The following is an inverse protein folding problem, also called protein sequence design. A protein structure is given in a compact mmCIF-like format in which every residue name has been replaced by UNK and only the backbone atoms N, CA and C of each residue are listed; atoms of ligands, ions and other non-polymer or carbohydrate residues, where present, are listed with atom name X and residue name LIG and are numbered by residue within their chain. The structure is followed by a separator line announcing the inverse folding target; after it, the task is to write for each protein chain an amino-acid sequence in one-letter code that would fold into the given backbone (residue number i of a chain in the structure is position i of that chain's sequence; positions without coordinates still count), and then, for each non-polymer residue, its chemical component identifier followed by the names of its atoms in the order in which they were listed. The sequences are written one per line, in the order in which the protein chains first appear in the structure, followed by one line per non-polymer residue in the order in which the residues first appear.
data_IF_477659822553
#
_entry.id   IF_477659822553
#
_cell.length_a   1.000
_cell.length_b   1.000
_cell.length_c   1.000
_cell.angle_alpha   90.00
_cell.angle_beta   90.00
_cell.angle_gamma   90.00
#
_symmetry.space_group_name_H-M   'P 1'
#
loop_
_entity.id
_entity.type
_entity.pdbx_description
1 polymer ?
#
# COMPACT_ATOMS: atom_id res chain seq x y z
N UNK A 1 41.54 24.91 -6.67
CA UNK A 1 41.77 25.24 -8.45
C UNK A 1 41.57 23.89 -8.70
N UNK A 2 40.23 22.86 -9.07
CA UNK A 2 40.45 22.18 -10.22
C UNK A 2 40.81 21.73 -11.34
N UNK A 3 41.79 20.72 -11.50
CA UNK A 3 42.59 20.05 -12.44
C UNK A 3 41.81 19.58 -13.55
N UNK A 4 40.83 20.62 -14.37
CA UNK A 4 39.75 19.51 -15.48
C UNK A 4 40.67 19.06 -16.94
N UNK A 5 42.33 19.37 -16.42
CA UNK A 5 42.86 18.94 -17.89
C UNK A 5 43.25 17.21 -18.35
N UNK A 6 43.09 16.75 -17.05
CA UNK A 6 42.67 15.22 -17.02
C UNK A 6 41.96 14.63 -17.22
N UNK A 7 40.79 15.15 -17.82
CA UNK A 7 39.71 14.55 -18.11
C UNK A 7 39.08 15.05 -19.43
N UNK A 8 38.80 13.90 -20.02
CA UNK A 8 38.66 14.06 -21.89
C UNK A 8 37.07 13.80 -21.91
N UNK A 9 36.31 14.40 -21.85
CA UNK A 9 35.12 14.32 -21.69
C UNK A 9 34.75 14.49 -23.24
N UNK A 10 34.42 13.06 -23.88
CA UNK A 10 33.72 13.01 -25.22
C UNK A 10 32.42 12.51 -25.11
N UNK A 11 31.45 13.82 -25.05
CA UNK A 11 30.04 13.79 -25.29
C UNK A 11 29.64 13.45 -26.50
N UNK A 12 29.68 12.17 -27.31
CA UNK A 12 29.47 11.50 -28.60
C UNK A 12 27.96 11.40 -28.47
N UNK A 13 27.54 12.39 -29.21
CA UNK A 13 25.90 12.10 -29.73
C UNK A 13 25.95 10.83 -30.46
N UNK A 14 26.02 9.87 -29.94
CA UNK A 14 25.84 8.42 -30.38
C UNK A 14 24.63 8.42 -31.16
N UNK A 15 24.82 8.00 -32.55
CA UNK A 15 23.94 8.15 -33.79
C UNK A 15 22.28 7.66 -33.81
N UNK A 16 21.65 7.58 -32.76
CA UNK A 16 20.63 7.22 -32.52
C UNK A 16 19.67 7.94 -31.70
N UNK A 17 19.77 9.45 -32.27
CA UNK A 17 18.37 10.26 -31.81
C UNK A 17 18.15 11.43 -32.60
N UNK A 18 16.88 11.52 -33.17
CA UNK A 18 16.79 12.84 -33.54
C UNK A 18 17.25 14.05 -33.64
N UNK A 19 17.07 14.92 -34.78
CA UNK A 19 18.00 16.45 -34.41
C UNK A 19 17.37 17.00 -34.02
N UNK A 20 16.57 17.52 -32.78
CA UNK A 20 15.37 18.42 -31.93
C UNK A 20 15.86 18.39 -31.21
N UNK A 21 16.70 17.57 -30.62
CA UNK A 21 17.32 17.60 -29.16
C UNK A 21 18.54 18.00 -28.68
N UNK A 22 19.59 17.99 -29.59
CA UNK A 22 21.09 18.12 -29.46
C UNK A 22 21.48 19.40 -28.69
N UNK A 23 21.10 20.49 -29.25
CA UNK A 23 21.31 21.63 -27.89
C UNK A 23 21.30 21.67 -26.53
N UNK A 24 20.62 20.65 -26.55
CA UNK A 24 20.41 20.28 -24.98
C UNK A 24 21.15 19.51 -23.99
N UNK A 25 21.92 18.37 -24.84
CA UNK A 25 22.57 17.68 -24.48
C UNK A 25 23.86 17.67 -24.08
N UNK A 26 24.64 18.61 -24.66
CA UNK A 26 25.79 19.08 -24.25
C UNK A 26 26.02 19.44 -23.20
N UNK A 27 25.57 20.34 -22.77
CA UNK A 27 25.00 21.46 -21.73
C UNK A 27 24.64 20.10 -20.38
N UNK A 28 23.92 19.24 -20.70
CA UNK A 28 23.43 18.90 -19.65
C UNK A 28 24.64 17.31 -19.76
N UNK A 29 25.39 16.90 -20.26
CA UNK A 29 26.61 16.18 -20.49
C UNK A 29 27.22 16.05 -19.69
N UNK A 30 27.76 17.90 -20.02
CA UNK A 30 29.02 18.68 -19.46
C UNK A 30 28.46 18.77 -18.19
N UNK A 31 27.35 19.50 -17.50
CA UNK A 31 26.88 19.52 -16.43
C UNK A 31 26.74 18.12 -15.40
N UNK A 32 26.50 16.92 -15.78
CA UNK A 32 26.83 15.51 -15.00
C UNK A 32 28.12 15.11 -15.14
N UNK A 33 28.69 15.43 -16.07
CA UNK A 33 30.15 14.77 -15.88
C UNK A 33 30.87 15.76 -14.73
N UNK A 34 30.89 17.14 -14.86
CA UNK A 34 31.31 17.57 -13.94
C UNK A 34 30.25 17.64 -12.35
N UNK A 35 29.25 17.06 -12.67
CA UNK A 35 28.61 16.58 -11.13
C UNK A 35 29.84 15.53 -10.42
N UNK A 36 29.31 14.54 -11.67
CA UNK A 36 30.32 13.02 -11.32
C UNK A 36 31.52 13.68 -10.88
N UNK A 37 32.46 14.54 -11.33
CA UNK A 37 33.93 14.15 -11.31
C UNK A 37 33.67 15.10 -9.80
N UNK A 38 33.29 16.17 -9.32
CA UNK A 38 32.67 16.61 -8.20
C UNK A 38 32.59 15.32 -6.67
N UNK A 39 31.62 14.46 -7.27
CA UNK A 39 31.71 13.48 -6.44
C UNK A 39 32.75 12.44 -6.24
N UNK A 40 32.99 12.06 -7.47
CA UNK A 40 34.53 11.38 -7.42
C UNK A 40 35.40 11.98 -6.20
N UNK A 41 35.72 13.67 -6.36
CA UNK A 41 36.54 14.52 -5.62
C UNK A 41 36.19 13.99 -3.92
N UNK A 42 35.01 14.28 -3.57
CA UNK A 42 34.69 13.79 -2.70
C UNK A 42 34.68 12.45 -2.02
N UNK A 43 34.29 11.48 -2.40
CA UNK A 43 34.36 9.95 -2.03
C UNK A 43 35.73 9.17 -2.15
N UNK A 44 36.58 9.63 -2.75
CA UNK A 44 38.11 8.92 -3.01
C UNK A 44 39.30 9.56 -3.11
N UNK A 45 40.14 8.77 -2.84
CA UNK A 45 41.57 9.63 -2.80
C UNK A 45 41.83 10.41 -4.00
N UNK A 46 42.54 11.09 -4.76
CA UNK A 46 42.52 12.23 -5.78
C UNK A 46 43.86 10.93 -6.70
N UNK A 47 43.76 10.22 -6.60
CA UNK A 47 45.05 9.05 -7.57
C UNK A 47 43.91 8.20 -8.16
N UNK A 48 42.66 7.92 -7.52
CA UNK A 48 41.23 7.23 -7.59
C UNK A 48 40.31 7.83 -8.62
N UNK A 49 40.10 9.42 -8.62
CA UNK A 49 38.93 10.00 -9.07
C UNK A 49 39.37 9.46 -10.27
N UNK A 50 40.04 9.59 -11.25
CA UNK A 50 39.65 9.30 -12.64
C UNK A 50 38.77 7.80 -13.09
N UNK A 51 39.41 6.90 -12.54
CA UNK A 51 39.09 5.68 -12.43
C UNK A 51 37.23 5.48 -11.35
N UNK A 52 37.12 6.32 -10.84
CA UNK A 52 35.82 6.85 -10.06
C UNK A 52 34.93 7.44 -10.80
N UNK A 53 35.34 8.80 -12.21
CA UNK A 53 34.55 9.08 -13.35
C UNK A 53 34.26 8.21 -14.42
N UNK A 54 35.15 7.48 -14.53
CA UNK A 54 35.59 6.54 -15.82
C UNK A 54 33.56 5.62 -15.33
N UNK A 55 34.69 5.00 -14.16
CA UNK A 55 33.08 3.79 -14.20
C UNK A 55 31.63 4.50 -13.88
N UNK A 56 31.79 6.01 -13.25
CA UNK A 56 30.37 6.28 -12.63
C UNK A 56 29.78 7.06 -14.14
N UNK A 57 30.53 7.12 -14.92
CA UNK A 57 30.15 7.51 -16.23
C UNK A 57 29.52 6.46 -17.06
N UNK A 58 30.40 5.06 -17.05
CA UNK A 58 29.73 4.32 -17.56
C UNK A 58 28.86 3.75 -17.30
N UNK A 59 28.37 3.61 -16.04
CA UNK A 59 27.14 3.29 -15.01
C UNK A 59 25.85 3.94 -15.75
N UNK A 60 25.94 5.39 -16.36
CA UNK A 60 24.95 6.35 -16.69
C UNK A 60 24.12 6.15 -17.62
N UNK A 61 25.22 5.60 -18.81
CA UNK A 61 24.60 4.79 -20.48
C UNK A 61 23.69 3.66 -20.24
N UNK A 62 23.84 2.87 -19.17
CA UNK A 62 23.58 1.59 -18.97
C UNK A 62 22.00 1.46 -17.93
N UNK A 63 22.43 2.13 -17.06
CA UNK A 63 21.70 2.37 -15.82
C UNK A 63 20.99 3.57 -15.64
N UNK A 64 19.42 3.02 -15.34
CA UNK A 64 18.34 4.39 -15.43
C UNK A 64 18.37 5.09 -14.25
N UNK A 65 18.71 6.48 -14.33
CA UNK A 65 18.91 7.32 -12.54
C UNK A 65 17.60 7.65 -12.47
N UNK A 66 16.99 6.88 -11.33
CA UNK A 66 16.06 6.87 -10.45
C UNK A 66 16.16 7.85 -9.24
N UNK A 67 17.09 8.08 -8.42
CA UNK A 67 18.05 9.23 -7.47
C UNK A 67 19.08 9.59 -8.02
N UNK A 68 19.31 10.60 -7.32
CA UNK A 68 20.54 11.37 -7.66
C UNK A 68 21.22 12.26 -6.32
N UNK A 69 22.85 11.93 -6.69
CA UNK A 69 23.91 12.05 -5.68
C UNK A 69 23.18 13.33 -4.94
N UNK A 70 23.95 13.65 -3.73
CA UNK A 70 23.58 14.91 -2.89
C UNK A 70 24.77 15.27 -2.11
N UNK A 71 26.22 15.10 -2.46
CA UNK A 71 26.98 15.46 -1.73
C UNK A 71 27.64 14.90 -0.78
N UNK A 72 27.06 13.73 -0.06
CA UNK A 72 27.68 12.89 1.13
C UNK A 72 29.28 12.16 0.96
N UNK A 73 29.95 12.85 1.61
CA UNK A 73 31.31 12.26 1.80
C UNK A 73 31.58 11.12 1.66
N UNK A 74 30.86 10.29 2.19
CA UNK A 74 30.58 8.81 2.59
C UNK A 74 29.42 7.78 1.99
N UNK A 75 29.27 7.05 1.10
CA UNK A 75 27.98 5.96 1.15
C UNK A 75 27.70 5.33 1.89
N UNK A 76 26.21 4.84 1.91
CA UNK A 76 25.85 3.85 2.64
C UNK A 76 26.07 2.72 1.80
N UNK A 77 26.35 1.82 2.61
CA UNK A 77 26.32 0.54 1.78
C UNK A 77 25.10 0.13 2.15
N UNK A 78 24.85 -0.41 0.48
CA UNK A 78 23.49 -1.36 0.30
C UNK A 78 22.75 -2.27 1.27
N UNK A 79 23.47 -2.91 1.81
CA UNK A 79 22.88 -3.50 3.21
C UNK A 79 22.47 -2.57 4.29
N UNK A 80 22.60 -1.57 4.64
CA UNK A 80 22.53 -0.73 5.67
C UNK A 80 20.88 -0.42 5.22
N UNK A 81 20.74 -0.07 3.84
CA UNK A 81 19.66 0.75 3.56
C UNK A 81 18.71 -0.85 3.37
N UNK A 82 19.15 -1.89 2.99
CA UNK A 82 17.91 -3.07 3.17
C UNK A 82 17.56 -3.08 4.11
N UNK A 83 18.72 -3.58 5.21
CA UNK A 83 18.25 -3.57 6.48
C UNK A 83 17.09 -2.83 7.19
N UNK A 84 17.07 -1.72 6.94
CA UNK A 84 16.17 -0.44 7.14
C UNK A 84 14.95 -0.58 6.79
N UNK A 85 15.11 -0.74 5.53
CA UNK A 85 13.75 -1.52 4.73
C UNK A 85 12.84 -2.51 5.23
N UNK A 86 13.97 -3.52 5.88
CA UNK A 86 13.01 -4.54 6.57
C UNK A 86 12.93 -4.32 7.98
N UNK A 87 13.18 -3.06 8.31
CA UNK A 87 12.63 -2.68 9.99
C UNK A 87 11.96 -1.78 9.73
N UNK A 88 11.70 -0.99 8.79
CA UNK A 88 10.44 -0.56 8.42
C UNK A 88 9.30 -1.28 8.42
N UNK A 89 9.46 -2.45 7.31
CA UNK A 89 8.61 -3.31 6.95
C UNK A 89 7.80 -4.44 8.36
N UNK A 90 8.74 -4.77 9.36
CA UNK A 90 8.87 -5.01 10.39
C UNK A 90 7.84 -4.30 11.69
N UNK A 91 8.04 -2.74 11.74
CA UNK A 91 7.47 -1.49 11.91
C UNK A 91 6.17 -1.41 11.68
N UNK A 92 5.43 -1.60 10.27
CA UNK A 92 4.12 -1.81 9.69
C UNK A 92 3.29 -3.07 10.16
N UNK A 93 4.38 -4.04 10.42
CA UNK A 93 3.48 -5.41 11.00
C UNK A 93 3.67 -5.36 12.07
N UNK A 94 3.93 -4.78 12.96
CA UNK A 94 3.88 -4.26 14.49
C UNK A 94 2.91 -3.38 14.68
N UNK A 95 2.56 -2.38 13.96
CA UNK A 95 1.45 -1.11 14.43
C UNK A 95 0.30 -1.88 13.94
N UNK A 96 0.18 -3.00 12.83
CA UNK A 96 -0.78 -3.52 12.12
C UNK A 96 -1.06 -4.29 13.44
N UNK A 97 -0.13 -5.46 14.25
CA UNK A 97 -0.45 -6.09 14.79
C UNK A 97 -1.26 -5.63 16.12
N UNK A 98 -0.25 -4.39 16.91
CA UNK A 98 -0.56 -3.44 18.00
C UNK A 98 -2.53 -3.08 17.68
N UNK A 99 -2.63 -2.66 16.49
CA UNK A 99 -4.26 -2.13 16.10
C UNK A 99 -4.97 -3.23 16.49
N UNK A 100 -5.52 -3.85 15.64
CA UNK A 100 -5.88 -5.32 15.78
C UNK A 100 -5.74 -5.93 16.63
N UNK A 101 -4.91 -6.22 17.96
CA UNK A 101 -4.43 -7.00 19.26
C UNK A 101 -5.64 -5.50 20.46
N UNK A 102 -4.86 -4.49 20.51
CA UNK A 102 -5.17 -3.23 21.53
C UNK A 102 -5.93 -2.56 21.15
N UNK A 103 -6.27 -2.31 19.79
CA UNK A 103 -6.94 -1.18 19.70
C UNK A 103 -8.52 -0.89 20.24
N UNK A 104 -8.97 -2.54 19.93
CA UNK A 104 -10.45 -2.72 20.89
C UNK A 104 -10.16 -2.26 22.26
N UNK A 105 -9.45 -2.94 23.15
CA UNK A 105 -9.49 -2.88 24.06
C UNK A 105 -8.72 -1.09 24.66
N UNK A 106 -8.10 -0.69 24.28
CA UNK A 106 -7.70 0.58 24.12
C UNK A 106 -8.88 1.74 24.24
N UNK A 107 -10.02 1.11 22.95
CA UNK A 107 -11.08 2.28 22.39
C UNK A 107 -12.26 1.88 24.14
N UNK A 108 -12.39 0.79 24.54
CA UNK A 108 -13.38 0.31 25.61
C UNK A 108 -12.65 1.48 26.55
N UNK A 109 -11.79 1.72 27.11
CA UNK A 109 -10.40 1.67 28.20
C UNK A 109 -10.73 3.49 27.94
N UNK A 110 -10.77 3.94 27.04
CA UNK A 110 -10.87 5.30 26.49
C UNK A 110 -12.34 6.00 26.43
N UNK A 111 -13.32 5.38 26.10
CA UNK A 111 -14.91 5.12 26.29
C UNK A 111 -15.04 5.39 27.79
N UNK A 112 -14.45 4.29 28.78
CA UNK A 112 -14.66 4.66 29.67
C UNK A 112 -14.38 5.72 30.65
N UNK A 113 -13.57 6.15 30.29
CA UNK A 113 -12.07 7.33 30.95
C UNK A 113 -13.02 8.68 30.38
N UNK A 114 -13.19 8.52 29.27
CA UNK A 114 -14.01 10.10 28.62
C UNK A 114 -15.63 10.07 28.67
N UNK A 115 -15.86 9.62 29.91
CA UNK A 115 -17.42 9.29 29.85
C UNK A 115 -17.93 8.99 28.38
N UNK A 116 -17.31 8.87 26.93
CA UNK A 116 -18.21 8.56 26.35
C UNK A 116 -19.25 7.22 26.04
N UNK A 117 -20.19 7.19 26.79
CA UNK A 117 -20.92 5.81 26.47
C UNK A 117 -21.92 5.95 28.11
N UNK A 118 -22.00 7.09 28.98
CA UNK A 118 -22.55 6.83 30.17
C UNK A 118 -24.38 7.33 29.55
N UNK A 119 -24.44 6.33 29.08
CA UNK A 119 -25.86 6.01 28.37
C UNK A 119 -26.82 6.86 29.84
N UNK A 120 -27.45 7.86 29.60
CA UNK A 120 -28.81 8.56 30.31
C UNK A 120 -29.49 7.59 30.47
N UNK A 121 -30.12 6.55 30.13
CA UNK A 121 -30.87 5.56 29.90
C UNK A 121 -31.22 4.55 31.72
N UNK A 122 -30.10 4.64 32.35
CA UNK A 122 -30.47 4.11 33.37
C UNK A 122 -31.11 4.93 34.63
N UNK A 123 -31.51 6.03 34.36
CA UNK A 123 -32.16 6.99 35.41
C UNK A 123 -33.56 6.83 35.55
N UNK A 124 -34.52 5.94 34.68
CA UNK A 124 -35.80 6.06 34.19
C UNK A 124 -36.41 4.73 34.94
N UNK A 125 -35.53 3.72 35.40
CA UNK A 125 -36.44 2.54 35.99
C UNK A 125 -36.38 2.60 37.32
N UNK A 126 -36.35 3.22 38.32
CA UNK A 126 -36.73 3.45 39.52
C UNK A 126 -37.84 4.34 39.95
N UNK A 127 -38.93 4.49 39.53
CA UNK A 127 -40.45 4.75 39.97
C UNK A 127 -40.98 3.74 40.35
N UNK A 128 -42.32 3.40 40.96
CA UNK A 128 -42.27 1.94 41.18
C UNK A 128 -44.05 2.25 40.02
N UNK A 129 -44.29 0.73 40.42
CA UNK A 129 -45.60 0.09 40.71
C UNK A 129 -45.44 -0.94 40.59
N UNK A 130 -45.60 -1.84 41.63
CA UNK A 130 -45.91 -3.61 41.80
C UNK A 130 -47.60 -3.30 41.59
N UNK A 131 -48.01 -4.26 40.62
CA UNK A 131 -49.11 -4.83 40.77
C UNK A 131 -48.87 -6.15 40.05
N UNK A 132 -49.91 -6.96 40.76
CA UNK A 132 -49.83 -8.92 40.40
C UNK A 132 -50.63 -9.48 39.27
N UNK A 133 -50.82 -9.88 38.78
CA UNK A 133 -51.34 -11.39 37.91
C UNK A 133 -51.92 -11.01 36.46
N UNK A 134 -51.81 -11.53 35.52
CA UNK A 134 -52.47 -12.70 34.65
C UNK A 134 -51.55 -13.38 33.87
N UNK A 135 -51.72 -14.31 34.21
CA UNK A 135 -50.93 -15.55 32.87
C UNK A 135 -52.59 -15.77 32.01
N UNK A 136 -51.63 -15.45 30.30
CA UNK A 136 -53.18 -15.99 29.34
C UNK A 136 -51.58 -16.82 28.42
N UNK A 137 -51.87 -18.45 28.46
CA UNK A 137 -51.13 -18.60 27.22
C UNK A 137 -52.18 -18.73 25.91
N UNK A 138 -51.59 -18.38 24.49
CA UNK A 138 -51.71 -19.13 23.78
C UNK A 138 -50.50 -19.63 22.34
N UNK A 139 -50.44 -20.46 22.03
CA UNK A 139 -49.70 -21.02 21.20
C UNK A 139 -50.15 -20.67 19.73
N UNK A 140 -49.39 -20.94 18.06
CA UNK A 140 -48.47 -20.62 17.96
C UNK A 140 -48.31 -20.44 16.29
N UNK A 141 -47.31 -20.49 15.61
CA UNK A 141 -47.29 -20.02 14.21
C UNK A 141 -46.80 -18.95 13.60
N UNK A 142 -45.60 -18.87 12.99
CA UNK A 142 -45.29 -18.48 11.82
C UNK A 142 -43.72 -18.82 11.38
N UNK A 143 -43.53 -19.00 10.65
CA UNK A 143 -42.46 -19.61 10.02
C UNK A 143 -41.60 -18.76 8.94
N UNK A 144 -40.68 -18.76 9.38
CA UNK A 144 -39.54 -17.47 8.92
C UNK A 144 -38.10 -18.53 8.90
N UNK A 145 -37.67 -18.50 7.71
CA UNK A 145 -35.85 -19.18 7.80
C UNK A 145 -34.91 -17.91 8.14
N UNK A 146 -34.18 -18.54 8.90
CA UNK A 146 -33.45 -17.38 9.09
C UNK A 146 -33.07 -16.25 10.41
N UNK A 147 -33.57 -16.79 11.58
CA UNK A 147 -32.96 -16.27 12.83
C UNK A 147 -32.11 -17.02 12.82
N UNK A 148 -30.83 -16.25 13.36
CA UNK A 148 -29.23 -16.66 14.01
C UNK A 148 -29.80 -16.87 15.42
N UNK A 149 -29.66 -17.76 16.06
CA UNK A 149 -29.73 -18.14 17.67
C UNK A 149 -28.63 -17.31 18.17
N UNK A 150 -28.69 -16.39 18.90
CA UNK A 150 -27.92 -15.99 20.07
C UNK A 150 -28.50 -17.29 20.68
N UNK A 151 -27.59 -18.33 20.99
CA UNK A 151 -27.61 -19.37 21.98
C UNK A 151 -27.36 -18.42 23.39
N UNK A 152 -28.91 -18.23 24.38
CA UNK A 152 -28.31 -17.73 25.43
C UNK A 152 -27.47 -18.65 26.21
N UNK A 153 -26.48 -18.74 26.88
CA UNK A 153 -25.71 -18.93 27.55
C UNK A 153 -27.05 -19.59 29.22
N UNK A 154 -27.09 -20.71 29.44
CA UNK A 154 -28.06 -21.50 30.46
C UNK A 154 -28.06 -20.46 32.01
N UNK A 155 -28.94 -20.09 31.87
CA UNK A 155 -29.10 -19.33 33.65
C UNK A 155 -29.38 -20.58 34.66
N UNK A 156 -28.14 -20.46 34.93
CA UNK A 156 -27.79 -20.97 36.61
C UNK A 156 -26.12 -20.63 37.03
N UNK A 157 -25.38 -19.56 37.72
CA UNK A 157 -25.17 -19.75 38.61
C UNK A 157 -25.50 -18.64 39.45
N UNK A 158 -26.37 -18.50 40.98
CA UNK A 158 -26.69 -17.41 41.44
C UNK A 158 -25.24 -17.16 42.43
N UNK A 159 -24.80 -15.85 42.42
CA UNK A 159 -23.72 -16.07 43.73
C UNK A 159 -22.69 -16.16 43.25
N UNK A 160 -21.74 -15.38 42.58
CA UNK A 160 -20.18 -15.03 42.96
C UNK A 160 -19.95 -13.63 42.24
N UNK A 161 -19.84 -12.61 42.96
CA UNK A 161 -19.77 -11.40 43.12
C UNK A 161 -17.68 -11.55 42.55
N UNK A 162 -18.00 -11.66 41.23
CA UNK A 162 -16.05 -12.06 41.30
C UNK A 162 -15.58 -10.80 41.13
N UNK A 163 -14.69 -10.63 42.06
CA UNK A 163 -13.72 -9.29 42.26
C UNK A 163 -13.20 -8.83 40.46
N UNK A 164 -13.70 -7.55 40.24
CA UNK A 164 -14.03 -7.19 38.91
C UNK A 164 -12.48 -6.40 38.90
N UNK A 165 -11.31 -6.20 39.77
CA UNK A 165 -10.20 -5.67 39.71
C UNK A 165 -8.92 -7.05 38.93
N UNK A 166 -9.72 -8.06 38.85
CA UNK A 166 -8.36 -9.30 38.66
C UNK A 166 -8.67 -9.33 36.80
N UNK A 167 -8.81 -8.03 36.32
CA UNK A 167 -8.80 -8.50 34.35
C UNK A 167 -7.46 -7.87 34.37
N UNK A 168 -6.75 -9.08 34.57
CA UNK A 168 -5.30 -8.97 33.63
C UNK A 168 -5.45 -8.95 32.20
N UNK A 169 -4.57 -8.14 32.20
CA UNK A 169 -4.45 -7.74 30.52
C UNK A 169 -5.35 -9.57 29.25
N UNK A 170 -6.53 -9.16 29.31
CA UNK A 170 -6.98 -10.11 27.93
C UNK A 170 -6.79 -9.70 27.11
N UNK A 171 -5.58 -10.54 26.31
CA UNK A 171 -5.27 -10.94 24.51
C UNK A 171 -6.04 -11.06 24.20
N UNK A 172 -6.16 -10.75 22.31
CA UNK A 172 -7.17 -11.10 21.88
C UNK A 172 -8.89 -11.76 22.06
N UNK A 173 -9.75 -11.55 21.93
CA UNK A 173 -10.90 -12.87 22.67
C UNK A 173 -11.20 -13.74 21.73
N UNK A 174 -11.41 -14.78 22.18
CA UNK A 174 -11.39 -16.22 22.37
C UNK A 174 -12.26 -16.34 20.99
N UNK A 175 -11.51 -16.82 19.64
CA UNK A 175 -11.36 -16.89 18.71
C UNK A 175 -11.20 -16.05 17.41
N UNK A 176 -10.46 -15.22 17.59
CA UNK A 176 -9.53 -14.87 16.37
C UNK A 176 -8.38 -15.24 15.61
N UNK A 177 -8.36 -16.22 16.04
CA UNK A 177 -7.49 -17.33 14.95
C UNK A 177 -7.96 -18.44 14.76
N UNK A 178 -9.71 -18.19 14.43
CA UNK A 178 -10.39 -19.24 13.84
C UNK A 178 -10.13 -19.10 11.78
N UNK A 179 -10.59 -19.88 11.23
CA UNK A 179 -10.39 -19.45 9.99
C UNK A 179 -11.57 -18.47 9.91
N UNK A 180 -11.37 -17.37 8.69
CA UNK A 180 -11.99 -16.85 8.25
C UNK A 180 -13.23 -17.10 7.66
N UNK A 181 -14.23 -17.24 7.70
CA UNK A 181 -15.65 -17.75 7.01
C UNK A 181 -16.17 -16.60 5.87
N UNK A 182 -15.78 -15.37 6.49
CA UNK A 182 -16.68 -14.16 5.51
C UNK A 182 -15.21 -13.14 5.32
N UNK A 183 -15.30 -12.47 4.15
CA UNK A 183 -14.16 -11.98 3.76
C UNK A 183 -15.09 -10.65 3.54
N UNK A 184 -14.67 -9.66 4.03
CA UNK A 184 -15.43 -8.24 4.46
C UNK A 184 -14.62 -6.92 3.28
N UNK A 185 -14.99 -6.53 2.20
CA UNK A 185 -14.47 -5.38 1.44
C UNK A 185 -14.78 -4.38 1.97
N UNK A 186 -14.60 -3.34 2.07
CA UNK A 186 -14.93 -1.79 2.22
C UNK A 186 -14.38 -1.23 1.58
N UNK A 187 -14.55 -0.24 0.69
CA UNK A 187 -14.24 0.33 -0.27
C UNK A 187 -13.31 1.99 0.64
N UNK A 188 -13.66 1.78 1.68
CA UNK A 188 -13.18 2.58 2.52
C UNK A 188 -11.63 2.13 3.09
N UNK A 189 -11.92 0.87 3.41
CA UNK A 189 -10.63 -0.01 3.06
C UNK A 189 -9.16 0.25 2.45
N UNK A 190 -9.81 -0.23 1.32
CA UNK A 190 -9.34 -0.17 -0.17
C UNK A 190 -8.72 1.19 -0.01
N UNK A 191 -8.94 1.95 -0.36
CA UNK A 191 -8.81 3.47 -0.23
C UNK A 191 -8.01 4.23 0.51
N UNK A 192 -8.12 3.50 2.11
CA UNK A 192 -7.39 3.89 3.22
C UNK A 192 -5.68 3.19 2.70
N UNK A 193 -5.72 1.88 2.20
CA UNK A 193 -4.40 1.36 2.04
C UNK A 193 -3.58 1.96 0.69
N UNK A 194 -4.17 1.89 -0.17
CA UNK A 194 -3.85 2.95 -1.36
C UNK A 194 -3.64 4.47 -1.20
N UNK A 195 -4.07 4.87 -0.45
CA UNK A 195 -4.24 6.11 -0.03
C UNK A 195 -2.97 6.48 1.11
N UNK A 196 -2.95 5.22 2.17
CA UNK A 196 -1.41 5.37 3.06
C UNK A 196 -0.42 5.31 2.31
N UNK A 197 -0.11 4.16 1.15
CA UNK A 197 0.94 4.02 0.47
C UNK A 197 1.40 5.24 -0.22
N UNK A 198 0.29 5.86 -1.40
CA UNK A 198 0.53 6.93 -1.74
C UNK A 198 1.18 8.26 -1.29
N UNK A 199 0.70 8.06 0.23
CA UNK A 199 0.33 9.71 0.87
C UNK A 199 1.94 9.25 1.63
N UNK A 200 2.36 7.97 2.39
CA UNK A 200 3.59 7.80 2.63
C UNK A 200 4.56 8.59 1.66
N UNK A 201 4.48 7.81 0.54
CA UNK A 201 5.69 8.24 -0.98
C UNK A 201 5.30 9.22 -1.14
N UNK A 202 4.23 10.00 -1.14
CA UNK A 202 4.61 11.36 -1.55
C UNK A 202 5.15 12.33 -0.70
N UNK A 203 4.86 11.86 0.86
CA UNK A 203 5.34 12.66 2.06
C UNK A 203 6.82 12.55 1.96
N UNK A 204 7.32 11.63 2.02
CA UNK A 204 8.80 10.58 1.91
C UNK A 204 9.58 11.51 0.95
N UNK A 205 9.04 11.34 -0.60
CA UNK A 205 9.56 12.77 -1.41
C UNK A 205 9.98 13.96 -1.37
N UNK A 206 8.88 14.29 -0.33
CA UNK A 206 8.32 15.88 -0.45
C UNK A 206 9.47 16.30 0.96
N UNK A 207 9.73 15.36 1.68
CA UNK A 207 10.27 16.03 3.29
C UNK A 207 11.54 15.58 2.38
N UNK A 208 11.94 14.32 1.76
CA UNK A 208 13.42 14.19 1.35
C UNK A 208 14.04 15.31 0.32
N UNK A 209 13.20 16.15 -0.08
CA UNK A 209 13.29 16.83 -1.23
C UNK A 209 13.57 18.50 -0.70
N UNK A 210 12.57 18.98 0.46
CA UNK A 210 12.78 19.64 1.21
C UNK A 210 13.95 20.04 2.30
N UNK A 211 15.03 18.76 2.84
CA UNK A 211 15.04 18.56 3.52
C UNK A 211 17.07 18.35 2.66
N UNK A 212 16.84 18.68 0.98
CA UNK A 212 17.82 18.73 0.29
C UNK A 212 18.57 17.36 0.32
N UNK A 213 18.12 16.34 0.85
CA UNK A 213 18.50 14.68 1.64
C UNK A 213 18.31 13.96 -0.09
N UNK A 214 17.18 14.54 -0.98
CA UNK A 214 17.40 13.97 -2.33
C UNK A 214 17.47 15.30 -3.03
N UNK A 215 18.51 14.95 -4.58
CA UNK A 215 18.88 16.04 -5.24
C UNK A 215 17.80 15.57 -6.41
N UNK A 216 17.15 16.70 -7.04
CA UNK A 216 16.59 16.19 -8.20
C UNK A 216 17.27 16.56 -9.58
N UNK A 217 18.38 16.20 -9.92
CA UNK A 217 19.31 16.43 -10.85
C UNK A 217 18.19 15.80 -12.33
N UNK A 218 18.66 16.80 -13.28
CA UNK A 218 17.87 16.39 -14.99
C UNK A 218 16.04 16.65 -14.64
N UNK A 219 15.97 17.60 -15.17
CA UNK A 219 14.49 18.04 -15.75
C UNK A 219 13.82 16.64 -16.60
N UNK A 220 14.27 15.44 -16.61
CA UNK A 220 13.53 14.51 -17.39
C UNK A 220 12.68 13.47 -16.45
N UNK A 221 13.17 12.96 -15.13
CA UNK A 221 12.24 12.34 -14.92
C UNK A 221 10.90 12.98 -13.95
N UNK A 222 9.84 12.61 -14.71
CA UNK A 222 8.75 13.26 -14.10
C UNK A 222 8.37 12.35 -12.34
N UNK A 223 7.92 13.66 -11.94
CA UNK A 223 7.73 13.12 -10.56
C UNK A 223 6.94 11.89 -10.42
N UNK A 224 6.02 11.26 -11.48
CA UNK A 224 5.66 9.93 -11.31
C UNK A 224 6.26 8.89 -10.83
N UNK A 225 7.60 8.84 -12.28
CA UNK A 225 9.00 8.39 -11.65
C UNK A 225 9.04 8.17 -10.60
N UNK A 226 9.76 8.93 -9.99
CA UNK A 226 10.02 8.55 -8.42
C UNK A 226 9.05 8.19 -7.53
N UNK A 227 7.90 8.87 -7.43
CA UNK A 227 6.36 8.46 -7.35
C UNK A 227 6.36 6.81 -6.89
N UNK A 228 6.43 5.86 -7.95
CA UNK A 228 6.54 4.75 -8.57
C UNK A 228 7.66 4.09 -7.82
N UNK A 229 8.62 4.80 -7.76
CA UNK A 229 9.89 3.82 -7.58
C UNK A 229 9.92 3.87 -5.73
N UNK A 230 9.38 5.14 -5.27
CA UNK A 230 9.26 4.43 -3.83
C UNK A 230 7.60 3.78 -3.64
N UNK A 231 6.51 3.97 -4.38
CA UNK A 231 5.44 2.91 -4.28
C UNK A 231 5.86 1.34 -4.33
N UNK A 232 6.57 0.95 -5.40
CA UNK A 232 6.80 -0.37 -5.87
C UNK A 232 8.07 -0.99 -4.54
N UNK A 233 8.63 -0.12 -3.39
CA UNK A 233 9.38 -0.75 -2.30
C UNK A 233 8.33 -2.03 -1.57
N UNK A 234 9.47 -2.85 -1.17
CA UNK A 234 8.91 -3.80 -0.80
C UNK A 234 7.83 -3.63 0.65
N UNK A 235 6.70 -4.65 0.43
CA UNK A 235 5.62 -4.19 1.20
C UNK A 235 5.07 -5.06 2.80
N UNK A 236 4.56 -5.00 3.32
CA UNK A 236 3.62 -5.52 4.49
C UNK A 236 2.82 -6.56 3.78
N UNK A 237 2.16 -6.09 2.80
CA UNK A 237 1.42 -6.60 2.63
C UNK A 237 0.88 -8.25 1.82
N UNK A 238 1.94 -8.81 1.90
CA UNK A 238 1.87 -10.37 1.90
C UNK A 238 1.57 -10.53 3.59
N UNK A 239 2.28 -10.50 4.22
CA UNK A 239 1.90 -10.71 5.39
C UNK A 239 0.53 -10.33 6.21
N UNK A 240 0.18 -9.02 6.10
CA UNK A 240 -1.62 -8.83 6.48
C UNK A 240 -2.11 -9.52 5.43
N UNK A 241 -2.14 -9.97 4.31
CA UNK A 241 -2.88 -10.92 3.51
C UNK A 241 -2.39 -12.10 3.84
N UNK A 242 -1.48 -13.09 4.39
CA UNK A 242 -1.42 -14.03 5.44
C UNK A 242 -2.34 -14.14 6.33
N UNK A 243 -2.37 -13.24 7.73
CA UNK A 243 -3.01 -13.01 8.28
C UNK A 243 -4.53 -12.85 8.22
N UNK A 244 -5.18 -12.27 6.63
CA UNK A 244 -6.24 -12.31 7.05
C UNK A 244 -7.42 -13.46 6.64
N UNK A 245 -6.44 -14.68 6.13
CA UNK A 245 -6.72 -16.07 6.50
C UNK A 245 -7.56 -16.67 7.84
N UNK A 246 -7.19 -15.84 8.84
CA UNK A 246 -7.47 -15.45 10.58
C UNK A 246 -8.83 -14.41 10.31
N UNK A 247 -9.95 -15.06 11.55
CA UNK A 247 -10.77 -14.28 11.72
C UNK A 247 -10.82 -12.89 12.60
N UNK A 248 -10.86 -11.59 12.10
CA UNK A 248 -11.18 -10.10 12.22
C UNK A 248 -9.93 -9.41 11.96
N UNK A 249 -9.32 -10.46 10.54
CA UNK A 249 -8.18 -9.28 9.80
C UNK A 249 -8.35 -9.48 8.33
N UNK A 250 -9.17 -10.34 8.03
CA UNK A 250 -9.76 -10.40 6.73
C UNK A 250 -10.18 -9.61 5.70
N UNK A 251 -10.44 -8.19 6.37
CA UNK A 251 -11.15 -6.76 6.26
C UNK A 251 -9.33 -6.12 5.76
N UNK A 252 -8.44 -5.88 6.63
CA UNK A 252 -6.63 -5.66 6.45
C UNK A 252 -6.48 -6.39 5.19
N UNK A 253 -6.58 -7.27 5.52
CA UNK A 253 -5.74 -8.15 4.58
C UNK A 253 -6.28 -8.05 3.10
N UNK A 254 -7.26 -8.40 2.93
CA UNK A 254 -7.94 -8.19 1.63
C UNK A 254 -8.00 -6.56 0.87
N UNK A 255 -7.80 -5.86 1.82
CA UNK A 255 -7.51 -4.42 1.47
C UNK A 255 -6.29 -4.12 1.37
N UNK A 256 -5.14 -4.81 1.82
CA UNK A 256 -4.01 -4.50 1.69
C UNK A 256 -3.19 -5.06 0.13
N UNK A 257 -3.58 -6.51 0.24
CA UNK A 257 -3.82 -7.77 -1.26
C UNK A 257 -4.09 -6.84 -2.44
N UNK A 258 -5.24 -5.81 -2.01
CA UNK A 258 -5.64 -6.10 -2.87
C UNK A 258 -4.86 -4.63 -3.75
N UNK A 259 -4.80 -3.60 -2.58
CA UNK A 259 -3.94 -2.19 -3.02
C UNK A 259 -2.28 -2.49 -3.52
N UNK A 260 -1.91 -3.71 -2.96
CA UNK A 260 -0.96 -4.20 -3.24
C UNK A 260 -0.43 -4.17 -4.91
N UNK A 261 -1.74 -5.39 -5.36
CA UNK A 261 -1.99 -5.67 -6.42
C UNK A 261 -2.06 -4.18 -7.72
N UNK A 262 -2.91 -3.30 -7.12
CA UNK A 262 -3.50 -1.92 -7.80
C UNK A 262 -1.95 -1.21 -7.97
N UNK A 263 -1.35 -0.81 -7.09
CA UNK A 263 -0.57 -0.21 -6.96
C UNK A 263 1.12 -0.63 -8.07
N UNK A 264 1.09 -1.91 -8.01
CA UNK A 264 1.95 -2.48 -8.70
C UNK A 264 1.62 -2.70 -10.50
N UNK A 265 0.37 -2.39 -10.61
CA UNK A 265 -0.07 -2.32 -11.98
C UNK A 265 0.40 -1.52 -12.86
N UNK A 266 0.63 0.17 -11.79
CA UNK A 266 0.51 0.93 -11.84
C UNK A 266 1.73 1.69 -11.96
N UNK A 267 2.51 1.34 -11.10
CA UNK A 267 3.86 1.78 -10.65
C UNK A 267 4.89 0.77 -10.92
N UNK A 268 4.50 -0.51 -10.92
CA UNK A 268 5.68 -1.82 -11.68
C UNK A 268 5.59 -1.21 -12.62
N UNK A 269 4.80 -1.12 -13.53
CA UNK A 269 4.39 -1.14 -14.81
C UNK A 269 5.06 0.50 -15.32
N UNK A 270 5.32 1.54 -14.52
CA UNK A 270 5.97 2.78 -14.78
C UNK A 270 7.62 2.48 -14.86
N UNK A 271 7.49 1.44 -13.94
CA UNK A 271 8.93 1.31 -13.52
C UNK A 271 9.61 0.04 -14.45
N UNK A 272 8.88 -1.06 -15.24
CA UNK A 272 8.89 -1.89 -16.00
C UNK A 272 9.85 -1.05 -17.30
N UNK A 273 9.03 -0.18 -17.97
CA UNK A 273 9.00 0.79 -19.35
C UNK A 273 10.54 0.83 -19.30
N UNK A 274 11.16 1.82 -18.31
CA UNK A 274 12.81 1.98 -18.86
C UNK A 274 13.86 1.01 -17.71
N UNK A 275 13.35 -0.36 -17.90
CA UNK A 275 14.54 -1.17 -17.48
C UNK A 275 13.95 -2.54 -18.38
N UNK A 276 13.01 -2.30 -19.63
CA UNK A 276 12.80 -3.26 -20.48
C UNK A 276 13.92 -3.71 -21.02
N UNK A 277 14.56 -2.65 -21.52
CA UNK A 277 15.92 -2.85 -22.34
C UNK A 277 16.81 -4.05 -21.66
N UNK A 278 17.01 -3.82 -20.55
CA UNK A 278 17.89 -4.62 -19.93
C UNK A 278 17.82 -6.09 -20.23
N UNK A 279 16.82 -6.71 -20.61
CA UNK A 279 16.71 -7.55 -21.04
C UNK A 279 17.82 -8.62 -22.32
N UNK A 280 18.13 -7.20 -23.02
CA UNK A 280 19.21 -7.30 -24.33
C UNK A 280 20.54 -7.59 -23.44
N UNK A 281 21.93 -7.74 -24.18
CA UNK A 281 22.67 -7.69 -23.85
C UNK A 281 23.35 -6.06 -23.99
N UNK A 282 23.99 -5.69 -22.65
CA UNK A 282 24.65 -4.26 -22.53
C UNK A 282 25.56 -3.80 -23.65
N UNK A 283 25.37 -2.92 -24.29
CA UNK A 283 26.07 -2.60 -25.60
C UNK A 283 27.54 -2.57 -24.80
N UNK A 284 27.65 -1.97 -23.62
CA UNK A 284 28.71 -1.80 -22.71
C UNK A 284 29.41 -3.21 -22.12
N UNK A 285 30.73 -3.87 -22.26
CA UNK A 285 31.04 -5.20 -21.88
C UNK A 285 31.58 -4.87 -20.39
N UNK A 286 31.62 -3.37 -20.18
CA UNK A 286 32.14 -3.12 -18.44
C UNK A 286 30.59 -3.15 -17.68
N UNK A 287 29.06 -3.56 -18.31
CA UNK A 287 28.24 -3.35 -17.43
C UNK A 287 27.99 -4.90 -16.76
N UNK A 288 27.59 -4.88 -16.08
CA UNK A 288 27.49 -6.34 -15.52
C UNK A 288 25.89 -6.92 -15.14
N UNK A 289 26.42 -7.63 -16.71
CA UNK A 289 24.86 -8.44 -17.23
C UNK A 289 23.71 -9.04 -16.32
N UNK A 290 24.46 -9.66 -15.32
CA UNK A 290 23.61 -10.65 -14.69
C UNK A 290 23.00 -9.73 -13.82
N UNK A 291 23.88 -8.57 -13.07
CA UNK A 291 22.53 -7.63 -11.98
C UNK A 291 21.84 -7.31 -13.14
N UNK A 292 22.33 -6.68 -13.86
CA UNK A 292 20.92 -5.96 -14.58
C UNK A 292 19.93 -6.98 -14.97
N UNK A 293 20.13 -8.12 -15.42
CA UNK A 293 18.88 -9.16 -15.60
C UNK A 293 18.29 -9.39 -14.16
N UNK A 294 18.67 -9.34 -13.18
CA UNK A 294 18.18 -9.35 -12.24
C UNK A 294 17.75 -7.95 -11.69
N UNK A 295 17.57 -6.97 -12.15
CA UNK A 295 16.75 -5.64 -12.13
C UNK A 295 15.63 -6.00 -12.73
N UNK A 296 16.12 -6.27 -13.89
CA UNK A 296 14.72 -6.74 -15.21
C UNK A 296 13.85 -7.64 -14.85
N UNK A 297 14.19 -8.66 -14.04
CA UNK A 297 13.83 -9.65 -13.85
C UNK A 297 12.24 -9.42 -12.35
N UNK A 298 13.28 -8.67 -11.35
CA UNK A 298 12.92 -7.73 -10.27
C UNK A 298 11.18 -6.75 -11.18
N UNK A 299 11.65 -5.92 -11.89
CA UNK A 299 10.50 -5.16 -12.80
C UNK A 299 9.72 -6.10 -12.91
N UNK A 300 10.33 -6.49 -13.72
CA UNK A 300 9.09 -7.76 -14.25
C UNK A 300 7.74 -8.49 -13.41
N UNK A 301 8.60 -8.93 -12.25
CA UNK A 301 8.01 -9.33 -11.04
C UNK A 301 6.84 -8.65 -10.83
N UNK A 302 7.54 -6.99 -10.24
CA UNK A 302 6.71 -5.87 -9.79
C UNK A 302 5.79 -5.42 -10.49
N UNK A 303 5.35 -6.17 -11.59
CA UNK A 303 4.53 -5.41 -12.75
C UNK A 303 3.54 -7.05 -13.17
N UNK A 304 4.12 -7.85 -12.38
CA UNK A 304 3.55 -9.47 -12.85
C UNK A 304 2.06 -9.72 -12.73
N UNK A 305 0.87 -9.06 -11.85
CA UNK A 305 -0.33 -8.66 -11.67
C UNK A 305 -0.97 -8.48 -13.30
N UNK A 306 -0.04 -7.52 -13.42
CA UNK A 306 -0.77 -6.33 -14.57
C UNK A 306 -0.96 -7.56 -16.07
N UNK A 307 0.30 -8.48 -15.94
CA UNK A 307 0.56 -9.13 -17.47
C UNK A 307 -0.29 -10.22 -17.33
N UNK A 308 -0.37 -10.95 -15.91
CA UNK A 308 -1.43 -12.02 -16.00
C UNK A 308 -2.74 -11.76 -15.93
N UNK A 309 -2.71 -10.48 -15.71
CA UNK A 309 -4.52 -9.99 -15.60
C UNK A 309 -4.68 -9.12 -17.44
N UNK A 310 -3.60 -9.03 -18.14
CA UNK A 310 -4.02 -8.48 -19.34
C UNK A 310 -3.71 -9.60 -19.94
N UNK A 311 -3.48 -11.01 -19.85
CA UNK A 311 -3.69 -12.75 -20.57
C UNK A 311 -4.38 -13.15 -20.53
N UNK A 312 -4.74 -12.99 -19.08
CA UNK A 312 -6.14 -13.49 -19.06
C UNK A 312 -7.59 -13.07 -19.59
N UNK A 313 -7.42 -11.39 -19.73
CA UNK A 313 -8.60 -10.57 -20.56
C UNK A 313 -8.47 -11.37 -22.28
N UNK A 314 -6.49 -11.07 -22.74
CA UNK A 314 -6.67 -11.48 -24.30
C UNK A 314 -7.55 -12.72 -23.94
N UNK A 315 -7.42 -14.16 -23.59
CA UNK A 315 -7.42 -15.21 -23.38
C UNK A 315 -8.96 -15.18 -23.50
N UNK A 316 -9.92 -14.59 -22.64
CA UNK A 316 -11.05 -15.07 -22.15
C UNK A 316 -11.86 -13.89 -23.82
N UNK A 317 -11.16 -13.13 -24.11
CA UNK A 317 -11.55 -12.19 -25.44
C UNK A 317 -11.72 -13.20 -26.12
N UNK A 318 -10.68 -13.61 -26.81
CA UNK A 318 -10.18 -14.41 -27.88
C UNK A 318 -11.22 -15.70 -27.75
N UNK A 319 -11.40 -16.75 -26.54
CA UNK A 319 -12.56 -17.29 -26.48
C UNK A 319 -13.85 -16.80 -27.06
N UNK A 320 -14.35 -15.90 -26.74
CA UNK A 320 -15.82 -15.11 -26.41
C UNK A 320 -15.46 -14.94 -28.46
N UNK A 321 -14.49 -14.37 -28.78
CA UNK A 321 -14.50 -14.02 -30.37
C UNK A 321 -14.71 -15.48 -31.39
N UNK A 322 -13.94 -16.46 -30.71
CA UNK A 322 -14.15 -17.78 -31.12
C UNK A 322 -15.78 -18.34 -31.18
N UNK A 323 -16.13 -18.23 -29.95
CA UNK A 323 -17.63 -18.51 -29.76
C UNK A 323 -19.05 -17.68 -30.88
N UNK A 324 -18.39 -16.99 -31.89
CA UNK A 324 -19.46 -15.96 -32.21
C UNK A 324 -19.33 -14.71 -32.60
N UNK A 325 -17.73 -13.56 -31.85
CA UNK A 325 -17.98 -12.50 -31.80
C UNK A 325 -17.14 -11.78 -33.10
N UNK A 326 -16.65 -13.19 -33.52
CA UNK A 326 -15.46 -12.52 -34.73
C UNK A 326 -14.41 -11.83 -33.86
N UNK A 327 -13.19 -11.24 -34.63
CA UNK A 327 -11.80 -11.08 -34.47
C UNK A 327 -12.50 -9.68 -33.92
N UNK A 328 -13.06 -8.45 -34.08
CA UNK A 328 -13.23 -7.44 -33.99
C UNK A 328 -14.23 -7.54 -33.07
N UNK A 329 -14.90 -8.17 -32.54
CA UNK A 329 -15.58 -8.05 -31.13
C UNK A 329 -14.58 -8.58 -29.63
N UNK A 330 -13.37 -9.51 -29.96
CA UNK A 330 -13.00 -10.05 -29.23
C UNK A 330 -11.79 -8.51 -29.39
N UNK A 331 -10.98 -8.06 -30.33
CA UNK A 331 -10.55 -6.77 -30.21
C UNK A 331 -11.07 -6.04 -28.99
N UNK A 332 -12.20 -5.38 -29.46
CA UNK A 332 -13.01 -4.85 -28.32
C UNK A 332 -13.39 -4.96 -27.25
N UNK A 333 -13.79 -6.47 -26.77
CA UNK A 333 -13.95 -6.63 -25.37
C UNK A 333 -12.19 -6.66 -24.65
N UNK A 334 -11.45 -6.94 -25.31
CA UNK A 334 -10.00 -6.70 -24.85
C UNK A 334 -9.41 -5.43 -24.27
N UNK A 335 -10.06 -4.42 -25.53
CA UNK A 335 -10.02 -2.78 -24.66
C UNK A 335 -10.77 -2.40 -23.75
N UNK A 336 -12.26 -2.91 -24.17
CA UNK A 336 -13.56 -2.78 -22.42
C UNK A 336 -12.95 -3.16 -21.70
N UNK A 337 -12.48 -4.15 -21.33
CA UNK A 337 -12.13 -5.08 -19.93
C UNK A 337 -11.14 -4.11 -19.51
N UNK A 338 -10.03 -3.59 -19.27
CA UNK A 338 -9.32 -2.98 -18.83
C UNK A 338 -9.49 -1.88 -18.88
N UNK A 339 -10.17 -0.71 -19.93
CA UNK A 339 -10.91 0.48 -19.47
C UNK A 339 -12.08 0.50 -18.86
N UNK A 340 -13.04 -0.11 -18.31
CA UNK A 340 -13.95 -0.48 -17.38
C UNK A 340 -13.32 -0.83 -15.90
N UNK A 341 -12.40 -1.45 -15.95
CA UNK A 341 -11.52 -1.49 -14.76
C UNK A 341 -10.47 -0.86 -14.24
N UNK A 342 -10.16 -0.03 -15.32
CA UNK A 342 -9.14 1.43 -15.23
C UNK A 342 -10.64 2.47 -14.35
N UNK A 343 -11.72 2.43 -15.34
CA UNK A 343 -12.65 3.48 -14.99
C UNK A 343 -13.39 3.27 -13.28
N UNK A 344 -13.47 1.78 -13.15
CA UNK A 344 -13.56 1.51 -11.66
C UNK A 344 -12.75 2.09 -10.77
N UNK A 345 -11.24 1.77 -10.87
CA UNK A 345 -10.06 2.71 -10.14
C UNK A 345 -10.04 4.12 -9.82
N UNK A 346 -10.29 4.96 -11.32
CA UNK A 346 -10.75 6.08 -10.69
C UNK A 346 -12.26 6.56 -10.35
N UNK A 347 -12.81 5.55 -9.70
CA UNK A 347 -13.93 5.40 -9.63
C UNK A 347 -14.29 5.47 -7.99
N UNK A 348 -12.94 4.77 -7.96
CA UNK A 348 -13.19 4.23 -6.04
C UNK A 348 -13.22 5.38 -5.36
N UNK A 349 -11.66 7.04 -5.15
CA UNK A 349 -12.24 7.68 -3.92
C UNK A 349 -13.20 8.30 -4.20
N UNK A 350 -14.31 8.11 -5.37
CA UNK A 350 -15.52 8.91 -5.59
C UNK A 350 -16.70 8.21 -4.31
N UNK A 351 -16.24 6.65 -4.49
CA UNK A 351 -17.19 5.60 -3.60
C UNK A 351 -16.26 5.78 -1.77
N UNK A 352 -15.53 5.89 -1.97
CA UNK A 352 -14.88 5.97 -0.75
C UNK A 352 -15.06 7.52 -0.11
N UNK A 353 -15.39 8.64 -0.67
CA UNK A 353 -15.90 9.78 -0.39
C UNK A 353 -17.32 9.72 -0.23
N UNK A 354 -18.46 9.18 -0.73
CA UNK A 354 -19.46 8.94 -0.35
C UNK A 354 -19.65 8.16 0.41
N UNK A 355 -18.72 7.46 0.72
CA UNK A 355 -18.91 6.49 1.90
C UNK A 355 -18.82 7.08 3.15
N UNK A 356 -17.75 7.89 3.40
CA UNK A 356 -17.18 9.29 4.18
C UNK A 356 -17.88 10.00 4.53
N UNK A 357 -18.74 10.49 3.47
CA UNK A 357 -19.88 11.50 3.11
C UNK A 357 -21.25 10.83 4.35
N UNK A 358 -21.94 9.82 3.99
CA UNK A 358 -22.34 8.87 4.74
C UNK A 358 -22.33 8.25 6.09
N UNK A 359 -21.28 8.11 6.56
CA UNK A 359 -21.11 7.79 7.95
C UNK A 359 -20.90 9.56 8.48
N UNK A 360 -20.44 10.55 8.02
CA UNK A 360 -20.33 11.66 8.64
C UNK A 360 -21.85 12.59 9.22
N UNK A 361 -22.16 12.32 7.53
CA UNK A 361 -23.76 12.83 8.55
C UNK A 361 -25.14 11.99 9.13
N UNK A 362 -24.96 10.38 9.33
CA UNK A 362 -25.28 9.55 10.41
C UNK A 362 -24.95 9.79 11.34
N UNK A 363 -23.49 10.22 11.97
CA UNK A 363 -23.10 10.65 13.07
C UNK A 363 -23.73 12.17 13.49
N UNK A 364 -24.04 12.49 12.54
CA UNK A 364 -24.66 14.83 12.79
C UNK A 364 -26.11 14.26 13.21
N UNK A 365 -26.67 13.44 12.08
CA UNK A 365 -28.41 12.95 12.60
C UNK A 365 -27.91 12.29 13.96
N UNK A 366 -27.08 11.66 14.43
CA UNK A 366 -27.49 10.89 15.47
C UNK A 366 -27.31 12.17 16.91
N UNK A 367 -26.52 13.26 16.56
CA UNK A 367 -26.52 14.07 17.00
C UNK A 367 -27.75 15.35 17.61
N UNK A 368 -27.89 15.62 16.41
CA UNK A 368 -29.49 16.46 16.59
C UNK A 368 -30.74 15.52 17.14
N UNK A 369 -30.14 14.13 17.13
CA UNK A 369 -31.40 13.96 18.51
C UNK A 369 -32.93 14.32 17.99
N UNK A 370 -33.30 13.64 16.96
CA UNK A 370 -34.53 13.39 16.71
C UNK A 370 -35.07 11.95 16.96
N UNK A 371 -36.13 12.14 17.73
CA UNK A 371 -36.68 10.78 18.37
C UNK A 371 -37.76 10.33 17.63
N UNK A 372 -36.78 9.57 16.23
CA UNK A 372 -37.38 8.78 15.29
C UNK A 372 -38.29 7.77 15.76
N UNK A 373 -39.67 7.97 15.44
CA UNK A 373 -40.61 6.90 15.40
C UNK A 373 -39.93 5.93 14.92
N UNK A 374 -40.25 4.49 15.69
CA UNK A 374 -39.81 3.36 15.03
C UNK A 374 -40.06 2.48 14.37
N UNK A 375 -41.41 3.09 13.50
CA UNK A 375 -42.29 2.65 12.32
C UNK A 375 -41.72 3.31 11.48
N UNK A 376 -41.03 3.80 10.99
CA UNK A 376 -40.71 4.61 10.13
C UNK A 376 -39.31 3.10 9.27
N UNK A 377 -39.99 2.28 8.74
CA UNK A 377 -39.34 1.36 8.49
C UNK A 377 -39.09 1.29 6.37
N UNK A 378 -38.93 2.48 6.14
CA UNK A 378 -37.90 2.66 4.98
C UNK A 378 -36.51 3.02 4.84
N UNK A 379 -36.42 1.63 4.58
CA UNK A 379 -34.74 1.04 3.88
C UNK A 379 -34.68 2.61 3.62
N UNK A 380 -33.77 3.01 4.24
CA UNK A 380 -33.04 4.90 3.86
C UNK A 380 -31.81 3.98 2.29
N UNK A 381 -32.20 5.04 1.39
CA UNK A 381 -31.19 4.91 0.56
C UNK A 381 -29.81 5.06 1.09
N UNK A 382 -29.27 5.32 1.77
CA UNK A 382 -28.10 5.16 3.09
C UNK A 382 -27.95 3.85 3.52
N UNK A 383 -28.84 2.90 3.51
CA UNK A 383 -28.31 1.89 4.25
C UNK A 383 -27.49 0.68 3.13
N UNK A 384 -28.11 0.86 1.85
CA UNK A 384 -27.35 0.11 0.87
C UNK A 384 -25.95 0.94 0.74
N UNK A 385 -25.49 1.83 0.89
CA UNK A 385 -24.00 2.60 1.04
C UNK A 385 -23.46 1.62 1.79
N UNK A 386 -23.85 1.44 3.06
CA UNK A 386 -23.23 0.57 4.21
C UNK A 386 -23.57 -0.61 4.34
N UNK A 387 -23.65 -1.80 2.80
CA UNK A 387 -23.66 -3.24 2.57
C UNK A 387 -22.48 -3.00 2.38
N UNK A 388 -21.35 -3.48 3.19
CA UNK A 388 -19.75 -3.77 2.96
C UNK A 388 -19.74 -4.95 1.77
N UNK A 389 -19.02 -5.10 1.26
CA UNK A 389 -18.91 -6.38 0.13
C UNK A 389 -18.40 -7.74 0.87
N UNK A 390 -19.32 -8.46 0.85
CA UNK A 390 -19.26 -9.59 2.22
C UNK A 390 -19.22 -11.16 0.89
N UNK A 391 -18.29 -11.43 0.64
CA UNK A 391 -17.81 -12.99 0.39
C UNK A 391 -17.76 -13.73 1.44
N UNK A 392 -18.87 -14.71 0.94
CA UNK A 392 -18.92 -16.16 2.18
C UNK A 392 -18.72 -17.24 1.25
N UNK A 393 -18.27 -17.62 -0.30
CA UNK A 393 -18.28 -18.58 -0.96
C UNK A 393 -17.15 -19.16 -0.58
N UNK A 394 -16.88 -20.36 -0.55
CA UNK A 394 -15.82 -21.51 -0.75
C UNK A 394 -14.79 -21.17 -1.99
N UNK A 395 -15.47 -20.56 -3.04
CA UNK A 395 -14.46 -20.25 -4.40
C UNK A 395 -13.65 -18.90 -4.04
N UNK A 396 -13.96 -18.28 -3.26
CA UNK A 396 -13.58 -17.03 -2.81
C UNK A 396 -12.32 -17.09 -2.37
N UNK A 397 -11.96 -18.33 -1.27
CA UNK A 397 -11.19 -18.30 -0.25
C UNK A 397 -10.13 -18.79 -1.60
N UNK A 398 -9.85 -19.30 -2.55
CA UNK A 398 -9.26 -19.58 -4.16
C UNK A 398 -9.08 -18.48 -4.10
N UNK A 399 -9.76 -17.43 -4.69
CA UNK A 399 -9.15 -16.34 -5.25
C UNK A 399 -8.65 -15.09 -4.36
N UNK A 400 -8.92 -15.03 -2.74
CA UNK A 400 -7.99 -14.18 -1.79
C UNK A 400 -6.75 -15.22 -1.92
N UNK A 401 -6.71 -16.87 -1.51
CA UNK A 401 -5.41 -16.92 -1.88
C UNK A 401 -4.51 -16.54 -3.18
N UNK A 402 -4.97 -16.62 -4.21
CA UNK A 402 -4.08 -16.68 -5.22
C UNK A 402 -4.00 -15.10 -5.55
N UNK A 403 -4.50 -13.84 -4.56
CA UNK A 403 -4.53 -12.93 -4.48
C UNK A 403 -2.88 -12.48 -3.09
N UNK A 404 -2.69 -12.95 -2.51
CA UNK A 404 -2.28 -13.22 -1.52
C UNK A 404 -1.11 -13.71 -2.41
N UNK A 405 -0.78 -14.96 -2.94
CA UNK A 405 0.26 -15.28 -3.81
C UNK A 405 1.21 -14.72 -4.96
N UNK A 406 -0.02 -13.51 -5.35
CA UNK A 406 0.50 -12.70 -6.43
C UNK A 406 1.19 -11.38 -5.50
N UNK A 407 0.28 -11.10 -4.06
CA UNK A 407 1.46 -9.85 -3.58
C UNK A 407 2.49 -10.83 -3.16
N UNK A 408 2.79 -12.09 -2.73
CA UNK A 408 4.38 -12.55 -2.36
C UNK A 408 5.16 -12.12 -3.64
N UNK A 409 4.97 -12.81 -4.75
CA UNK A 409 5.38 -12.60 -6.26
C UNK A 409 5.54 -11.34 -6.37
N UNK A 410 4.79 -10.31 -6.29
CA UNK A 410 5.26 -9.12 -6.29
C UNK A 410 6.31 -8.46 -5.67
N UNK A 411 5.58 -8.88 -4.08
CA UNK A 411 6.94 -8.37 -3.03
C UNK A 411 8.64 -9.11 -3.65
N UNK A 412 8.29 -10.18 -4.04
CA UNK A 412 9.67 -10.62 -4.33
C UNK A 412 10.56 -9.73 -5.25
N UNK A 413 9.69 -9.53 -6.47
CA UNK A 413 10.13 -8.32 -7.69
C UNK A 413 10.36 -7.35 -7.19
N UNK A 414 9.46 -6.62 -5.93
CA UNK A 414 10.24 -5.27 -5.79
C UNK A 414 11.86 -5.50 -4.28
N UNK A 415 11.56 -6.92 -3.86
CA UNK A 415 12.75 -6.76 -3.28
C UNK A 415 13.83 -7.10 -4.09
N UNK A 416 14.10 -7.96 -5.24
CA UNK A 416 14.66 -7.88 -6.03
C UNK A 416 15.49 -6.88 -6.99
N UNK A 417 14.68 -5.82 -7.15
CA UNK A 417 14.52 -4.78 -8.27
C UNK A 417 15.30 -3.91 -7.45
N UNK A 418 14.33 -3.47 -6.02
CA UNK A 418 15.10 -2.31 -5.29
C UNK A 418 16.29 -2.80 -4.79
N UNK A 419 16.89 -4.29 -4.13
CA UNK A 419 18.01 -4.69 -3.26
C UNK A 419 19.27 -4.57 -5.07
N UNK A 420 19.10 -5.12 -5.74
CA UNK A 420 19.76 -5.11 -7.50
C UNK A 420 19.95 -3.32 -7.95
N UNK A 421 18.80 -2.99 -8.06
CA UNK A 421 19.17 -1.37 -8.25
C UNK A 421 20.21 -0.63 -7.42
N UNK A 422 19.55 -0.41 -6.15
CA UNK A 422 20.67 0.10 -5.40
C UNK A 422 22.09 -0.77 -5.32
N UNK A 423 22.29 -1.71 -5.21
CA UNK A 423 23.79 -2.66 -5.71
C UNK A 423 24.15 -1.84 -7.02
N UNK A 424 23.31 -1.55 -7.70
CA UNK A 424 23.97 -1.48 -9.27
C UNK A 424 24.54 -0.08 -9.32
N UNK A 425 23.59 1.02 -8.92
CA UNK A 425 23.13 2.31 -8.67
C UNK A 425 24.98 2.91 -7.65
N UNK A 426 24.96 2.05 -6.77
CA UNK A 426 26.18 2.11 -5.35
C UNK A 426 26.85 3.53 -5.11
N UNK A 427 27.85 4.02 -5.78
CA UNK A 427 28.25 5.54 -5.04
C UNK A 427 27.32 6.17 -5.65
N UNK A 428 26.57 6.03 -7.00
CA UNK A 428 26.08 7.37 -7.27
C UNK A 428 24.65 7.56 -6.36
N UNK A 429 24.49 6.94 -5.85
CA UNK A 429 23.08 6.58 -4.38
C UNK A 429 23.71 7.37 -3.06
N UNK A 430 24.24 8.36 -2.78
CA UNK A 430 24.89 8.88 -1.94
C UNK A 430 23.57 10.39 -1.27
N UNK A 431 22.71 9.31 -0.51
CA UNK A 431 22.22 10.73 0.48
C UNK A 431 22.83 11.09 1.18
N UNK A 432 22.99 12.65 1.37
CA UNK A 432 23.83 13.33 2.05
C UNK A 432 23.18 13.32 3.58
N UNK A 433 22.38 12.36 4.27
CA UNK A 433 22.57 12.19 5.53
C UNK A 433 21.57 11.27 5.72
N UNK A 434 22.35 10.08 5.49
CA UNK A 434 21.57 8.72 5.70
C UNK A 434 20.82 8.42 7.29
N UNK A 435 21.13 9.13 7.47
CA UNK A 435 20.45 8.71 9.03
C UNK A 435 19.18 9.33 9.19
N UNK A 436 19.31 10.98 8.39
CA UNK A 436 17.71 11.31 8.43
C UNK A 436 16.61 10.97 7.48
N UNK A 437 17.62 10.34 6.21
CA UNK A 437 16.50 9.75 4.81
C UNK A 437 15.90 8.75 5.39
N UNK A 438 16.56 7.82 6.24
CA UNK A 438 16.20 6.67 6.68
C UNK A 438 14.86 6.62 7.96
N UNK A 439 15.15 7.46 8.44
CA UNK A 439 14.19 8.11 9.86
C UNK A 439 12.99 8.68 8.88
N UNK A 440 13.03 9.34 7.89
CA UNK A 440 12.10 9.57 7.10
C UNK A 440 11.64 8.44 6.05
N UNK A 441 11.95 7.47 5.91
CA UNK A 441 11.42 6.37 4.99
C UNK A 441 11.14 5.36 6.33
N UNK A 442 11.00 5.38 7.13
CA UNK A 442 10.69 4.92 8.75
C UNK A 442 9.55 5.63 9.21
N UNK A 443 9.72 7.07 9.90
CA UNK A 443 9.18 7.93 10.16
C UNK A 443 7.55 8.48 9.78
N UNK A 444 8.09 8.66 8.67
CA UNK A 444 6.83 8.61 7.62
C UNK A 444 5.36 7.81 7.08
N UNK A 445 6.09 6.56 7.43
CA UNK A 445 4.96 5.62 6.89
C UNK A 445 4.64 5.31 8.23
N UNK A 446 5.26 5.39 9.53
CA UNK A 446 4.50 5.54 10.71
C UNK A 446 3.79 6.45 11.21
N UNK A 447 4.04 7.62 10.87
CA UNK A 447 3.63 8.92 11.22
C UNK A 447 1.91 8.78 10.19
N UNK A 448 2.01 8.31 9.25
CA UNK A 448 0.56 8.48 8.37
C UNK A 448 -0.31 7.30 9.04
N UNK A 449 0.20 5.90 9.15
CA UNK A 449 -0.64 4.81 9.58
C UNK A 449 -1.35 5.12 11.00
N UNK A 450 -0.28 6.16 12.05
CA UNK A 450 -0.92 6.37 13.13
C UNK A 450 -1.82 7.71 13.10
N UNK A 451 -2.00 8.29 12.29
CA UNK A 451 -3.02 9.40 11.59
C UNK A 451 -4.29 8.89 10.82
N UNK A 452 -3.81 7.52 9.86
CA UNK A 452 -4.92 7.13 10.01
C UNK A 452 -6.02 6.16 10.98
N UNK A 453 -5.20 5.48 11.79
CA UNK A 453 -5.67 4.69 12.82
C UNK A 453 -6.36 5.82 13.72
N UNK A 454 -6.04 6.72 13.89
CA UNK A 454 -6.37 7.73 14.80
C UNK A 454 -7.88 8.25 14.22
N UNK A 455 -7.63 8.66 13.06
CA UNK A 455 -8.86 9.10 12.00
C UNK A 455 -9.89 8.11 12.22
N UNK A 456 -9.64 6.69 12.04
CA UNK A 456 -10.80 5.92 12.06
C UNK A 456 -11.12 5.28 13.73
N UNK A 457 -10.61 6.13 14.31
CA UNK A 457 -10.85 5.82 15.71
C UNK A 457 -11.82 6.90 16.31
N UNK A 458 -11.69 8.25 14.87
CA UNK A 458 -12.33 9.04 15.54
C UNK A 458 -13.83 9.33 14.77
N UNK A 459 -13.88 7.91 13.94
CA UNK A 459 -15.25 7.47 12.99
C UNK A 459 -16.05 6.93 13.97
N UNK A 460 -15.37 6.00 14.47
CA UNK A 460 -15.88 4.79 15.16
C UNK A 460 -16.56 5.54 17.00
#
# INVERSE_FOLDING_TARGET
MYDYSQINFTCWSNGYVEPIRAQGSWTLCLTEAMLQYWRCTQQVSYDEVASCVEDNAAKIDWLPQLMTYNGAPSCASSNSVLGRQIASIVSDLATTFLSATIGAVLIEKLKRLFGFGKNHRQKAGSRGNATPGVELNTLPQSKDPYSIARQRPPDNIDGQEADDTARGWQWAPPGTFRPAERWVLKPSSVFTSIGKHILASYLTILILKKGELIGTASTQLSFLQVLSFYIIRPRGAPFTGLLGFLRGWSETGLGDVFADCALSVVAGTTVLVPFWFLFASPTDPAAPAQALKIVAVGAVLSSAPAWLFFIAVLILSTCLGLMGGGPIGSFLLFLLVPFLIALFLALLPIFALMEIIAMAWRKVRGLFGRKRDEKSDRRSCWDFWEAPLTFSSPSFRVVYALMVLSSIIINIGNWLFFASYLTLEGNMYCPSHLGTVTAVWVLVPVAVDLLYNLYVLMLN
#
